data_IF_341947851253
#
_entry.id   IF_341947851253
#
_cell.length_a   1.000
_cell.length_b   1.000
_cell.length_c   1.000
_cell.angle_alpha   90.00
_cell.angle_beta   90.00
_cell.angle_gamma   90.00
#
_symmetry.space_group_name_H-M   'P 1'
#
loop_
_entity.id
_entity.type
_entity.pdbx_description
1 polymer ?
#
# COMPACT_ATOMS: atom_id res chain seq x y z
N UNK A 1 14.51 -17.28 -4.37
CA UNK A 1 13.86 -18.78 -4.15
C UNK A 1 15.67 -19.12 -3.65
N UNK A 2 16.82 -18.77 -4.29
CA UNK A 2 18.19 -19.33 -4.20
C UNK A 2 18.58 -19.17 -2.31
N UNK A 3 18.18 -18.14 -2.17
CA UNK A 3 18.27 -18.29 -0.10
C UNK A 3 18.16 -19.02 0.37
N UNK A 4 16.56 -18.82 -0.01
CA UNK A 4 15.49 -20.43 0.37
C UNK A 4 16.13 -21.39 0.26
N UNK A 5 16.65 -21.99 -0.70
CA UNK A 5 17.31 -23.17 -0.69
C UNK A 5 18.39 -23.21 0.00
N UNK A 6 19.50 -22.73 -0.24
CA UNK A 6 21.00 -22.68 0.64
C UNK A 6 20.38 -22.93 1.77
N UNK A 7 19.32 -21.80 2.59
CA UNK A 7 19.09 -22.35 3.96
C UNK A 7 18.25 -23.52 4.19
N UNK A 8 17.69 -24.00 2.94
CA UNK A 8 16.98 -25.11 3.34
C UNK A 8 15.55 -25.03 3.85
N UNK A 9 15.17 -23.49 3.68
CA UNK A 9 13.82 -23.33 4.06
C UNK A 9 13.12 -22.64 2.94
N UNK A 10 11.25 -22.25 3.00
CA UNK A 10 10.85 -22.67 2.26
C UNK A 10 10.06 -20.84 2.63
N UNK A 11 9.90 -19.94 1.90
CA UNK A 11 9.88 -18.29 2.33
C UNK A 11 8.67 -18.49 2.01
N UNK A 12 7.43 -17.77 2.81
CA UNK A 12 6.08 -17.41 2.29
C UNK A 12 6.25 -16.31 2.14
N UNK A 13 5.50 -15.72 0.72
CA UNK A 13 5.84 -14.46 -0.33
C UNK A 13 4.10 -14.56 -0.62
N UNK A 14 4.06 -13.09 -0.70
CA UNK A 14 2.82 -11.94 -1.12
C UNK A 14 3.43 -11.33 -2.30
N UNK A 15 3.23 -11.29 -3.31
CA UNK A 15 3.35 -10.13 -4.56
C UNK A 15 2.45 -8.91 -4.13
N UNK A 16 3.01 -7.57 -4.41
CA UNK A 16 2.60 -6.53 -4.50
C UNK A 16 2.01 -6.19 -6.19
N UNK A 17 1.08 -6.03 -6.16
CA UNK A 17 0.11 -5.34 -7.50
C UNK A 17 -0.13 -4.09 -7.51
N UNK A 18 0.33 -3.42 -8.59
CA UNK A 18 0.44 -2.09 -8.66
C UNK A 18 -1.07 -2.09 -9.65
N UNK A 19 -2.33 -1.35 -9.23
CA UNK A 19 -3.89 -1.61 -9.98
C UNK A 19 -3.51 -0.31 -10.92
N UNK A 20 -2.67 0.26 -10.89
CA UNK A 20 -2.79 1.27 -11.62
C UNK A 20 -3.79 2.43 -11.42
N UNK A 21 -4.26 2.64 -10.21
CA UNK A 21 -5.11 3.50 -10.02
C UNK A 21 -4.54 4.97 -9.47
N UNK A 22 -4.99 6.24 -9.54
CA UNK A 22 -4.71 7.60 -8.87
C UNK A 22 -5.70 7.46 -7.93
N UNK A 23 -4.42 7.55 -6.74
CA UNK A 23 -4.89 8.06 -5.47
C UNK A 23 -5.43 9.21 -5.41
N UNK A 24 -5.34 10.28 -6.10
CA UNK A 24 -5.85 11.92 -6.06
C UNK A 24 -5.41 12.53 -5.25
N UNK A 25 -3.71 11.89 -4.53
CA UNK A 25 -2.57 12.78 -4.11
C UNK A 25 -1.77 13.50 -4.70
N UNK A 26 -0.73 14.04 -3.96
CA UNK A 26 0.49 14.58 -4.36
C UNK A 26 0.57 14.23 -5.27
N UNK A 27 1.11 14.21 -6.83
CA UNK A 27 2.40 12.67 -7.50
C UNK A 27 3.57 12.59 -6.94
N UNK A 28 4.25 13.17 -6.60
CA UNK A 28 5.41 13.11 -5.88
C UNK A 28 5.50 11.94 -4.81
N UNK A 29 4.23 11.59 -4.33
CA UNK A 29 4.18 10.49 -3.43
C UNK A 29 3.38 9.42 -3.74
N UNK A 30 2.50 9.53 -5.24
CA UNK A 30 1.56 8.67 -5.61
C UNK A 30 2.84 6.86 -5.85
N UNK A 31 1.98 6.11 -5.53
CA UNK A 31 2.59 4.50 -6.14
C UNK A 31 1.44 3.48 -6.48
N UNK A 32 0.91 4.03 -7.05
CA UNK A 32 -0.16 3.28 -7.46
C UNK A 32 -0.60 3.28 -9.17
N UNK A 33 -0.13 4.79 -9.49
CA UNK A 33 -0.02 4.55 -11.22
C UNK A 33 0.54 3.57 -12.06
N UNK A 34 0.61 3.61 -13.14
CA UNK A 34 1.29 2.28 -13.93
C UNK A 34 2.65 3.35 -14.32
N UNK A 35 2.92 4.24 -14.28
CA UNK A 35 4.88 5.40 -13.97
C UNK A 35 5.01 4.80 -12.87
N UNK A 36 4.59 4.62 -11.95
CA UNK A 36 5.05 4.62 -10.35
C UNK A 36 6.20 2.93 -10.57
N UNK A 37 7.41 3.04 -9.51
CA UNK A 37 8.41 1.62 -9.93
C UNK A 37 8.09 0.82 -9.11
N UNK A 38 6.90 0.88 -8.70
CA UNK A 38 6.50 -0.12 -7.14
C UNK A 38 5.62 -1.29 -7.36
N UNK A 39 5.57 -2.21 -7.58
CA UNK A 39 4.54 -3.17 -7.73
C UNK A 39 4.71 -3.65 -9.38
N UNK A 40 4.23 -5.15 -9.70
CA UNK A 40 4.04 -5.68 -10.25
C UNK A 40 2.66 -5.09 -11.49
N UNK A 41 2.63 -4.64 -12.18
CA UNK A 41 1.30 -4.41 -13.35
C UNK A 41 0.56 -5.05 -13.01
N UNK A 42 -1.12 -4.95 -12.79
CA UNK A 42 -2.06 -5.75 -12.46
C UNK A 42 -2.31 -6.58 -13.68
N UNK A 43 -2.06 -6.23 -14.92
CA UNK A 43 -2.45 -7.03 -16.48
C UNK A 43 -1.19 -8.47 -16.39
N UNK A 44 -0.37 -8.23 -15.82
CA UNK A 44 0.75 -9.01 -15.86
C UNK A 44 0.69 -9.81 -14.51
N UNK A 45 0.07 -9.53 -13.40
CA UNK A 45 -0.44 -10.36 -12.04
C UNK A 45 -0.34 -11.97 -12.30
N UNK A 46 -0.56 -12.45 -13.18
CA UNK A 46 -1.16 -13.95 -12.82
C UNK A 46 -0.28 -14.58 -13.27
N UNK A 47 0.66 -14.46 -15.04
CA UNK A 47 1.73 -15.09 -15.01
C UNK A 47 2.83 -14.95 -14.20
N UNK A 48 3.11 -13.61 -13.57
CA UNK A 48 4.10 -13.31 -12.13
C UNK A 48 3.68 -14.24 -11.12
N UNK A 49 2.49 -14.58 -10.83
CA UNK A 49 2.11 -15.92 -9.33
C UNK A 49 2.63 -17.19 -10.24
N UNK A 50 2.03 -17.77 -11.62
CA UNK A 50 2.73 -18.67 -12.19
C UNK A 50 4.02 -18.69 -12.23
N UNK A 51 4.48 -17.84 -12.49
CA UNK A 51 6.40 -17.71 -12.77
C UNK A 51 6.65 -18.59 -11.03
N UNK A 52 6.21 -17.10 -10.21
CA UNK A 52 6.85 -17.56 -8.73
C UNK A 52 6.19 -18.91 -8.16
N UNK A 53 5.25 -19.33 -8.72
CA UNK A 53 5.11 -20.77 -8.15
C UNK A 53 5.70 -22.01 -8.13
N UNK A 54 6.92 -22.01 -9.69
CA UNK A 54 7.31 -22.82 -9.81
C UNK A 54 9.23 -22.10 -9.38
N UNK A 55 9.38 -21.30 -8.90
CA UNK A 55 10.26 -21.14 -7.74
C UNK A 55 10.87 -22.01 -6.67
N UNK A 56 11.66 -23.08 -6.67
CA UNK A 56 11.65 -23.70 -4.83
C UNK A 56 11.63 -22.88 -3.99
N UNK A 57 11.81 -23.15 -2.84
CA UNK A 57 12.21 -22.60 -1.99
C UNK A 57 11.47 -21.61 -1.45
N UNK A 58 10.19 -21.20 -2.32
CA UNK A 58 9.29 -20.02 -2.34
C UNK A 58 7.74 -20.78 -2.15
N UNK A 59 7.04 -20.41 -1.26
CA UNK A 59 5.49 -20.58 -1.27
C UNK A 59 4.62 -19.25 -0.98
N UNK A 60 3.75 -19.13 -2.44
CA UNK A 60 3.21 -18.23 -2.49
C UNK A 60 1.96 -18.21 -0.95
N UNK A 61 1.61 -17.46 -0.57
CA UNK A 61 0.76 -17.00 0.37
C UNK A 61 -0.48 -15.88 0.48
N UNK A 62 0.01 -14.69 -0.48
CA UNK A 62 -0.47 -13.45 -0.37
C UNK A 62 -0.76 -12.78 -1.56
N UNK A 63 -1.25 -11.37 -1.36
CA UNK A 63 -0.82 -10.90 -2.44
C UNK A 63 -1.17 -9.43 -1.78
N UNK A 64 -0.71 -8.31 -1.89
CA UNK A 64 -0.53 -7.10 -1.58
C UNK A 64 -0.51 -5.66 -3.03
N UNK A 65 -1.35 -4.89 -2.04
CA UNK A 65 -1.27 -3.23 -3.00
C UNK A 65 -0.72 -2.39 -1.80
N UNK A 66 -0.11 -1.03 -2.67
CA UNK A 66 0.03 -0.02 -1.93
C UNK A 66 0.05 1.33 -2.84
N UNK A 67 -1.10 1.84 -2.73
CA UNK A 67 -1.47 3.09 -3.82
C UNK A 67 -1.23 4.21 -3.46
N UNK A 68 -0.50 5.01 -2.33
CA UNK A 68 0.17 6.13 -2.29
C UNK A 68 -0.11 6.42 -0.84
N UNK A 69 0.39 7.50 -0.54
CA UNK A 69 -0.04 8.12 0.74
C UNK A 69 -0.75 9.83 0.60
N UNK A 70 -1.13 9.51 2.18
CA UNK A 70 -1.99 10.85 2.07
C UNK A 70 -3.13 10.86 1.47
N UNK A 71 -3.93 9.73 1.40
CA UNK A 71 -4.96 9.52 0.43
C UNK A 71 -6.61 9.82 1.39
N UNK A 72 -7.36 10.94 1.36
CA UNK A 72 -8.24 11.42 1.73
C UNK A 72 -10.09 10.99 1.42
N UNK A 73 -10.00 10.34 0.45
CA UNK A 73 -10.99 9.48 -0.31
C UNK A 73 -10.75 8.16 -0.15
N UNK A 74 -12.36 7.37 0.16
CA UNK A 74 -12.42 6.38 -0.29
C UNK A 74 -12.39 5.61 -1.58
N UNK A 75 -12.86 6.19 -2.68
CA UNK A 75 -13.24 5.64 -3.53
C UNK A 75 -11.84 5.10 -4.49
N UNK A 76 -10.87 5.34 -4.41
CA UNK A 76 -9.08 5.22 -4.69
C UNK A 76 -9.47 3.44 -4.30
N UNK A 77 -9.25 3.42 -2.96
CA UNK A 77 -9.57 2.16 -2.31
C UNK A 77 -10.50 0.74 -2.46
N UNK A 78 -12.02 1.61 -2.91
CA UNK A 78 -12.46 1.07 -3.51
C UNK A 78 -12.43 0.34 -5.04
N UNK A 79 -12.02 1.05 -5.91
CA UNK A 79 -11.43 0.64 -6.95
C UNK A 79 -10.62 -0.51 -6.45
N UNK A 80 -9.35 -0.17 -5.97
CA UNK A 80 -8.25 -0.88 -6.01
C UNK A 80 -8.71 -2.64 -5.61
N UNK A 81 -9.54 -2.61 -4.63
CA UNK A 81 -9.73 -3.31 -4.01
C UNK A 81 -11.05 -4.44 -4.80
N UNK A 82 -11.93 -3.31 -5.78
CA UNK A 82 -12.18 -4.83 -6.64
C UNK A 82 -11.67 -5.35 -7.79
N UNK A 83 -10.64 -4.73 -8.11
CA UNK A 83 -9.51 -4.83 -9.17
C UNK A 83 -8.86 -6.62 -8.71
N UNK A 84 -8.40 -6.24 -7.19
CA UNK A 84 -7.40 -7.42 -6.50
C UNK A 84 -8.15 -8.51 -6.57
N UNK A 85 -9.96 -8.35 -5.49
CA UNK A 85 -10.33 -9.40 -5.80
C UNK A 85 -10.74 -9.98 -6.65
N UNK A 86 -10.90 -9.60 -8.02
CA UNK A 86 -10.87 -10.04 -9.28
C UNK A 86 -9.97 -11.05 -9.41
N UNK A 87 -8.37 -10.35 -9.33
CA UNK A 87 -7.44 -11.29 -9.69
C UNK A 87 -7.13 -12.22 -8.56
N UNK A 88 -7.51 -12.02 -7.38
CA UNK A 88 -7.51 -13.22 -6.56
C UNK A 88 -8.49 -14.02 -6.68
N UNK A 89 -10.08 -14.10 -7.48
CA UNK A 89 -10.51 -14.98 -7.53
C UNK A 89 -10.00 -16.09 -8.90
N UNK A 90 -9.43 -15.15 -10.12
CA UNK A 90 -8.20 -15.54 -11.64
C UNK A 90 -7.39 -16.67 -10.79
N UNK A 91 -6.01 -16.24 -9.78
CA UNK A 91 -5.42 -16.89 -9.00
C UNK A 91 -5.91 -18.40 -8.08
N UNK A 92 -6.88 -18.23 -7.66
CA UNK A 92 -7.88 -19.50 -6.95
C UNK A 92 -7.92 -20.33 -7.51
N UNK A 93 -8.49 -19.92 -9.09
CA UNK A 93 -9.12 -20.65 -10.02
C UNK A 93 -8.22 -21.56 -10.71
N UNK A 94 -6.72 -21.32 -10.73
CA UNK A 94 -5.40 -21.49 -11.38
C UNK A 94 -4.79 -22.52 -10.26
N UNK A 95 -5.34 -22.62 -8.93
CA UNK A 95 -4.95 -23.11 -7.96
C UNK A 95 -3.76 -22.72 -6.73
N UNK A 96 -3.94 -21.00 -7.18
CA UNK A 96 -3.08 -20.44 -6.59
C UNK A 96 -3.75 -20.28 -4.70
N UNK A 97 -3.06 -20.59 -3.51
CA UNK A 97 -4.05 -20.92 -2.38
C UNK A 97 -3.08 -19.20 -1.96
N UNK A 98 -4.45 -18.17 -2.47
CA UNK A 98 -4.52 -16.73 -1.60
C UNK A 98 -4.99 -16.81 -0.21
N UNK A 99 -4.15 -16.41 1.14
CA UNK A 99 -4.54 -17.01 2.32
C UNK A 99 -4.36 -15.52 3.05
N UNK A 100 -3.67 -14.41 2.77
CA UNK A 100 -3.40 -13.54 2.89
C UNK A 100 -3.86 -11.76 1.78
N UNK A 101 -4.06 -10.95 2.23
CA UNK A 101 -4.54 -9.86 1.42
C UNK A 101 -4.17 -8.86 2.34
N UNK A 102 -3.59 -8.32 1.73
CA UNK A 102 -2.23 -6.76 2.66
C UNK A 102 -2.79 -5.73 1.43
N UNK A 103 -3.44 -5.20 2.38
CA UNK A 103 -4.30 -3.86 1.67
C UNK A 103 -3.79 -2.28 1.63
N UNK A 104 -2.59 -2.81 2.55
CA UNK A 104 -1.87 -1.82 2.19
C UNK A 104 -1.66 -1.00 3.44
N UNK A 105 -0.90 1.10 3.05
CA UNK A 105 -1.44 1.82 4.31
C UNK A 105 -1.99 3.38 2.90
N UNK A 106 -1.29 4.01 3.42
CA UNK A 106 -1.60 5.68 2.60
C UNK A 106 -3.17 6.21 3.44
N UNK A 107 -3.34 5.90 4.24
CA UNK A 107 -4.51 6.49 5.47
C UNK A 107 -4.40 7.82 5.26
N UNK A 108 -4.93 8.87 5.21
CA UNK A 108 -4.15 10.03 5.03
C UNK A 108 -4.66 10.81 6.54
N UNK A 109 -4.35 11.84 6.86
CA UNK A 109 -4.31 12.67 8.15
C UNK A 109 -4.43 13.82 7.95
N UNK A 110 -5.23 14.82 9.15
CA UNK A 110 -5.38 16.35 8.68
C UNK A 110 -3.95 16.63 8.92
N UNK A 111 -3.48 17.73 8.49
CA UNK A 111 -2.53 18.76 8.55
C UNK A 111 -3.17 20.03 8.70
N UNK A 112 -4.46 20.58 7.84
CA UNK A 112 -4.87 21.88 8.00
C UNK A 112 -6.11 21.91 8.34
N UNK A 113 -6.90 22.79 9.53
CA UNK A 113 -8.25 22.51 9.83
C UNK A 113 -9.43 22.40 9.09
N UNK A 114 -8.93 22.85 7.53
CA UNK A 114 -10.31 22.81 6.64
C UNK A 114 -9.77 21.88 5.82
N UNK A 115 -8.67 20.52 5.72
CA UNK A 115 -9.02 19.44 5.33
C UNK A 115 -9.64 18.89 6.13
N UNK A 116 -10.49 17.57 5.03
CA UNK A 116 -11.44 16.51 5.33
C UNK A 116 -10.32 15.42 5.88
N UNK A 117 -10.32 14.91 6.85
CA UNK A 117 -9.72 13.50 6.69
C UNK A 117 -10.29 12.74 6.32
N UNK A 118 -9.85 11.06 5.98
CA UNK A 118 -10.25 10.12 5.92
C UNK A 118 -11.29 9.59 7.04
N UNK A 119 -12.50 9.33 5.94
CA UNK A 119 -13.63 8.49 7.11
C UNK A 119 -13.19 7.16 7.51
N UNK A 120 -12.55 6.75 8.83
CA UNK A 120 -11.82 5.54 8.63
C UNK A 120 -13.09 4.59 9.55
N UNK A 121 -14.19 5.35 9.88
CA UNK A 121 -15.27 4.03 9.59
C UNK A 121 -15.87 3.43 8.35
N UNK A 122 -15.89 4.70 7.59
CA UNK A 122 -16.25 4.27 6.84
C UNK A 122 -15.40 3.24 5.54
N UNK A 123 -13.69 3.21 5.74
CA UNK A 123 -12.64 2.78 5.41
C UNK A 123 -13.27 0.88 5.96
N UNK A 124 -13.09 0.99 7.15
CA UNK A 124 -13.24 -0.07 8.14
C UNK A 124 -14.80 -1.04 7.67
N UNK A 125 -15.72 0.21 7.15
CA UNK A 125 -17.00 -0.67 6.61
C UNK A 125 -16.65 -1.01 4.90
N UNK A 126 -15.82 -0.32 4.51
CA UNK A 126 -15.85 -0.65 2.94
C UNK A 126 -14.75 -2.57 3.16
N UNK A 127 -13.82 -2.40 3.81
CA UNK A 127 -13.01 -3.68 3.86
C UNK A 127 -13.56 -5.02 4.22
N UNK A 128 -14.44 -4.57 5.89
CA UNK A 128 -15.63 -5.49 5.73
C UNK A 128 -16.29 -6.12 4.69
N UNK A 129 -17.06 -5.13 4.20
CA UNK A 129 -18.12 -5.73 3.12
C UNK A 129 -17.25 -5.84 1.79
N UNK A 130 -16.04 -5.42 1.34
CA UNK A 130 -15.81 -6.28 0.18
C UNK A 130 -14.70 -7.57 0.23
N UNK A 131 -14.30 -7.21 1.99
CA UNK A 131 -13.25 -8.63 1.93
C UNK A 131 -13.63 -9.90 2.96
N UNK A 132 -15.20 -9.85 3.65
CA UNK A 132 -15.41 -10.49 4.87
C UNK A 132 -15.67 -12.27 3.99
N UNK A 133 -16.21 -12.18 2.55
CA UNK A 133 -16.46 -13.51 1.78
C UNK A 133 -15.04 -14.04 0.98
N UNK A 134 -14.03 -13.33 1.54
CA UNK A 134 -12.61 -13.72 0.71
C UNK A 134 -11.97 -14.83 1.67
N UNK A 135 -12.28 -15.27 2.86
CA UNK A 135 -12.14 -15.94 3.92
C UNK A 135 -10.21 -15.82 3.86
N UNK A 136 -9.91 -14.60 3.94
CA UNK A 136 -8.59 -14.07 3.75
C UNK A 136 -7.96 -13.45 5.23
N UNK A 137 -6.97 -14.15 5.61
CA UNK A 137 -6.04 -12.77 6.45
C UNK A 137 -6.03 -11.15 5.79
N UNK A 138 -6.85 -10.14 6.59
CA UNK A 138 -6.97 -8.85 5.96
C UNK A 138 -5.46 -8.31 6.74
N UNK A 139 -3.93 -7.63 6.04
CA UNK A 139 -3.35 -7.29 6.67
C UNK A 139 -3.32 -5.65 6.18
N UNK A 140 -3.17 -4.43 7.25
CA UNK A 140 -3.04 -2.82 6.79
C UNK A 140 -1.87 -2.99 7.45
N UNK A 141 -1.53 -1.50 6.69
CA UNK A 141 -0.35 -0.92 6.71
C UNK A 141 -0.64 0.47 7.32
N UNK A 142 -0.77 1.18 8.27
CA UNK A 142 -1.40 2.60 8.24
C UNK A 142 -0.32 3.42 9.40
N UNK A 143 0.83 3.42 8.37
CA UNK A 143 2.30 3.83 9.06
C UNK A 143 1.75 5.35 9.52
N UNK A 144 1.71 6.30 8.70
CA UNK A 144 1.48 7.71 8.70
C UNK A 144 0.39 7.99 9.62
N UNK A 145 -0.54 7.20 9.77
CA UNK A 145 -2.34 7.43 10.17
C UNK A 145 -1.85 7.28 11.69
N UNK A 146 -0.94 6.37 11.94
CA UNK A 146 -0.90 6.00 13.46
C UNK A 146 0.16 7.34 14.21
N UNK A 147 1.44 7.48 13.65
CA UNK A 147 2.54 8.58 13.90
C UNK A 147 2.25 9.64 13.68
N UNK A 148 1.48 10.00 12.95
CA UNK A 148 1.55 11.67 12.31
C UNK A 148 1.33 12.50 13.40
N UNK A 149 0.83 12.19 14.45
CA UNK A 149 -0.02 13.34 15.94
C UNK A 149 0.66 12.44 17.31
N UNK A 150 0.93 11.78 16.97
CA UNK A 150 2.19 10.92 18.31
C UNK A 150 3.32 11.65 18.43
N UNK A 151 3.70 12.67 17.64
CA UNK A 151 5.37 12.81 17.63
C UNK A 151 4.97 14.77 17.44
N UNK A 152 6.19 15.35 17.91
CA UNK A 152 6.21 16.63 17.09
C UNK A 152 8.42 16.53 17.19
N UNK A 153 8.67 17.27 15.86
CA UNK A 153 9.86 17.74 15.81
C UNK A 153 10.21 18.80 16.17
N UNK A 154 11.20 18.73 17.26
CA UNK A 154 12.06 20.16 17.86
C UNK A 154 12.81 20.13 16.94
N UNK A 155 13.16 21.38 16.72
CA UNK A 155 14.51 21.91 16.10
C UNK A 155 14.68 23.37 16.46
N UNK A 156 15.74 23.72 15.89
CA UNK A 156 16.34 25.32 15.99
C UNK A 156 16.58 25.91 14.92
N UNK A 157 16.08 27.08 14.78
CA UNK A 157 16.37 28.16 13.73
C UNK A 157 17.60 28.57 13.28
N UNK A 158 18.56 28.23 12.53
CA UNK A 158 19.82 28.48 12.54
C UNK A 158 19.73 29.84 11.50
N UNK A 159 19.02 29.89 10.75
CA UNK A 159 18.94 31.21 9.89
C UNK A 159 17.81 31.35 9.36
N UNK A 160 17.04 33.15 9.29
CA UNK A 160 15.81 33.09 8.35
C UNK A 160 16.07 34.34 7.18
N UNK A 161 15.98 33.59 5.83
CA UNK A 161 15.97 34.58 5.21
C UNK A 161 15.17 34.76 4.62
N UNK A 162 14.49 35.89 4.30
CA UNK A 162 14.03 37.06 3.95
C UNK A 162 14.00 37.34 2.05
N UNK A 163 12.90 36.56 1.66
CA UNK A 163 12.89 36.47 0.26
C UNK A 163 11.40 36.94 0.21
N UNK A 164 10.63 36.78 -1.29
CA UNK A 164 9.19 37.25 -1.11
C UNK A 164 8.39 35.43 -0.43
N UNK A 165 8.92 34.37 -0.13
CA UNK A 165 8.55 34.27 0.99
C UNK A 165 9.52 33.87 2.22
N UNK A 166 8.93 34.03 3.38
CA UNK A 166 9.54 33.51 4.53
C UNK A 166 10.61 32.00 4.59
N UNK A 167 11.88 31.81 4.80
CA UNK A 167 12.60 30.47 4.92
C UNK A 167 12.89 30.44 6.00
N UNK A 168 12.62 29.49 6.68
CA UNK A 168 13.59 29.01 7.64
C UNK A 168 14.82 28.14 7.13
N UNK A 169 16.11 27.92 8.03
CA UNK A 169 16.78 27.08 7.78
C UNK A 169 16.72 26.48 9.44
N UNK A 170 16.65 25.55 9.25
CA UNK A 170 17.20 24.43 10.88
C UNK A 170 17.49 23.64 10.42
N UNK A 171 18.35 23.20 11.85
CA UNK A 171 19.33 21.68 11.87
C UNK A 171 18.44 20.70 12.39
N UNK A 172 18.16 19.52 11.46
CA UNK A 172 17.72 18.18 11.60
C UNK A 172 18.38 17.05 12.20
N UNK A 173 19.68 17.50 12.76
CA UNK A 173 20.79 16.67 13.67
C UNK A 173 21.23 16.17 12.22
#
# INVERSE_FOLDING_TARGET
SKESEYLNVQSNISLRINPDISAGGNEKISTGKAQDKFGIDWKSAIESYDFAANLSGIKIIGIDFHIGSQINQIKPFEESLDLLIGIIGELRKKGHEIKVFDVGGGLGVQYHPEEKPLDINKYGKLLSQKLGALKCKIVIEPGRFLTANSAILVTKIIYVKNTTLCVFVINTG
#
